data_IF_395967041951
#
_entry.id   IF_395967041951
#
_cell.length_a   1.000
_cell.length_b   1.000
_cell.length_c   1.000
_cell.angle_alpha   90.00
_cell.angle_beta   90.00
_cell.angle_gamma   90.00
#
_symmetry.space_group_name_H-M   'P 1'
#
loop_
_entity.id
_entity.type
_entity.pdbx_description
1 polymer ?
#
# COMPACT_ATOMS: atom_id res chain seq x y z
N UNK A 1 -18.56 -21.62 -6.59
CA UNK A 1 -18.25 -20.46 -5.53
C UNK A 1 -17.96 -19.90 -6.59
N UNK A 2 -18.23 -18.26 -7.00
CA UNK A 2 -17.56 -17.64 -7.97
C UNK A 2 -15.92 -16.87 -7.63
N UNK A 3 -15.06 -17.04 -8.74
CA UNK A 3 -13.49 -17.38 -8.68
C UNK A 3 -12.92 -15.89 -7.80
N UNK A 4 -13.87 -14.89 -7.62
CA UNK A 4 -13.68 -13.56 -6.68
C UNK A 4 -14.59 -13.87 -5.60
N UNK A 5 -14.90 -14.48 -4.88
CA UNK A 5 -15.83 -14.55 -3.63
C UNK A 5 -14.78 -15.09 -2.65
N UNK A 6 -13.29 -15.83 -3.00
CA UNK A 6 -12.74 -16.22 -2.30
C UNK A 6 -11.70 -14.56 -1.31
N UNK A 7 -12.30 -14.20 -0.14
CA UNK A 7 -11.61 -12.79 0.24
C UNK A 7 -10.26 -13.22 0.68
N UNK A 8 -9.74 -14.26 0.86
CA UNK A 8 -8.91 -14.46 1.48
C UNK A 8 -7.56 -15.05 0.74
N UNK A 9 -8.15 -16.19 -0.88
CA UNK A 9 -7.27 -16.23 -1.66
C UNK A 9 -7.06 -14.40 -2.22
N UNK A 10 -7.81 -13.86 -2.49
CA UNK A 10 -7.32 -12.45 -2.79
C UNK A 10 -6.37 -11.43 -2.00
N UNK A 11 -6.40 -11.70 -0.65
CA UNK A 11 -5.68 -11.15 0.62
C UNK A 11 -4.10 -11.98 0.10
N UNK A 12 -4.18 -13.11 0.29
CA UNK A 12 -2.62 -13.83 -0.26
C UNK A 12 -2.53 -13.68 -1.77
N UNK A 13 -2.71 -13.37 -2.68
CA UNK A 13 -2.56 -12.67 -4.37
C UNK A 13 -2.10 -11.92 -3.94
N UNK A 14 -2.51 -10.85 -3.33
CA UNK A 14 -1.83 -9.39 -3.07
C UNK A 14 -0.92 -9.45 -2.36
N UNK A 15 -0.59 -10.30 -1.32
CA UNK A 15 0.62 -10.17 -0.28
C UNK A 15 1.37 -10.93 -0.74
N UNK A 16 1.65 -12.73 -1.84
CA UNK A 16 2.16 -12.70 -3.03
C UNK A 16 2.98 -11.84 -3.75
N UNK A 17 2.39 -11.19 -3.98
CA UNK A 17 2.65 -10.14 -5.55
C UNK A 17 3.44 -8.86 -4.61
N UNK A 18 3.16 -8.54 -3.42
CA UNK A 18 3.97 -7.34 -2.81
C UNK A 18 4.95 -8.03 -2.28
N UNK A 19 5.51 -9.02 -1.62
CA UNK A 19 6.46 -9.53 -1.43
C UNK A 19 7.62 -10.02 -2.16
N UNK A 20 7.09 -10.61 -3.63
CA UNK A 20 7.92 -10.97 -4.68
C UNK A 20 8.55 -9.23 -5.54
N UNK A 21 7.79 -8.43 -5.38
CA UNK A 21 8.06 -6.63 -5.64
C UNK A 21 9.26 -6.55 -4.98
N UNK A 22 9.16 -6.45 -3.67
CA UNK A 22 10.20 -6.29 -2.60
C UNK A 22 11.45 -7.03 -2.63
N UNK A 23 11.48 -7.80 -2.80
CA UNK A 23 12.31 -8.65 -3.15
C UNK A 23 13.02 -8.38 -4.10
N UNK A 24 12.46 -7.95 -5.62
CA UNK A 24 13.22 -7.43 -6.85
C UNK A 24 13.85 -6.22 -6.67
N UNK A 25 13.26 -5.44 -5.80
CA UNK A 25 13.77 -3.87 -5.64
C UNK A 25 15.00 -3.83 -4.18
N UNK A 26 14.90 -5.00 -3.71
CA UNK A 26 16.32 -5.50 -2.83
C UNK A 26 17.59 -5.90 -3.84
N UNK A 27 17.08 -7.02 -5.16
CA UNK A 27 17.99 -7.50 -5.65
C UNK A 27 18.30 -6.64 -6.67
N UNK A 28 17.96 -5.50 -6.84
CA UNK A 28 17.87 -4.75 -8.11
C UNK A 28 18.43 -3.81 -7.24
N UNK A 29 18.61 -3.24 -6.77
CA UNK A 29 19.64 -2.01 -5.80
C UNK A 29 20.78 -3.04 -4.85
N UNK A 30 20.95 -4.11 -4.81
CA UNK A 30 21.87 -4.93 -3.79
C UNK A 30 22.21 -4.23 -2.87
N UNK A 31 20.67 -4.25 -1.59
CA UNK A 31 20.21 -3.95 -0.62
C UNK A 31 19.59 -4.57 0.03
N UNK A 32 20.05 -5.45 1.31
CA UNK A 32 19.36 -6.16 2.11
C UNK A 32 17.85 -5.76 2.67
N UNK A 33 18.18 -4.09 3.35
CA UNK A 33 17.04 -3.77 3.88
C UNK A 33 17.27 -2.02 3.36
N UNK A 34 16.01 -1.44 3.05
CA UNK A 34 15.82 -0.06 3.05
C UNK A 34 15.88 0.55 4.25
N UNK A 35 16.20 2.18 4.09
CA UNK A 35 15.61 3.09 5.22
C UNK A 35 13.84 3.43 4.32
N UNK A 36 13.23 4.00 5.87
CA UNK A 36 11.50 4.50 5.30
C UNK A 36 11.43 5.55 4.29
N UNK A 37 12.51 6.35 3.88
CA UNK A 37 12.43 7.20 2.76
C UNK A 37 12.62 6.61 1.49
N UNK A 38 13.46 5.64 1.15
CA UNK A 38 13.88 4.78 -0.18
C UNK A 38 12.32 3.70 -0.36
N UNK A 39 12.22 3.31 0.87
CA UNK A 39 10.81 2.62 0.62
C UNK A 39 9.93 2.66 -0.02
N UNK A 40 9.44 4.10 0.63
CA UNK A 40 8.27 4.58 0.45
C UNK A 40 8.17 5.25 -0.79
N UNK A 41 9.41 5.46 -1.57
CA UNK A 41 10.21 6.16 -3.09
C UNK A 41 9.72 5.17 -3.56
N UNK A 42 9.68 3.55 -3.92
CA UNK A 42 9.69 2.46 -4.14
C UNK A 42 7.93 1.74 -4.04
N UNK A 43 7.47 2.54 -3.31
CA UNK A 43 5.89 2.34 -2.87
C UNK A 43 5.50 3.06 -4.28
N UNK A 44 5.91 4.08 -4.32
CA UNK A 44 5.22 5.10 -5.27
C UNK A 44 5.74 4.67 -6.77
N UNK A 45 6.78 3.94 -7.04
CA UNK A 45 6.73 2.71 -7.68
C UNK A 45 6.36 1.77 -8.70
N UNK A 46 5.90 1.03 -7.47
CA UNK A 46 4.71 -0.14 -7.66
C UNK A 46 3.43 0.01 -7.41
N UNK A 47 3.13 0.67 -6.81
CA UNK A 47 1.64 1.14 -6.31
C UNK A 47 0.88 2.31 -7.26
N UNK A 48 0.49 1.76 -8.31
CA UNK A 48 -0.54 2.03 -8.85
C UNK A 48 -1.64 2.37 -8.50
N UNK A 49 -2.03 3.28 -7.91
CA UNK A 49 -3.67 3.50 -6.96
C UNK A 49 -3.67 4.85 -7.73
N UNK A 50 -2.57 5.50 -7.94
CA UNK A 50 -2.93 7.38 -8.41
C UNK A 50 -1.43 7.56 -9.64
N UNK A 51 -2.15 8.29 -10.60
CA UNK A 51 -1.53 9.21 -11.78
C UNK A 51 -0.63 10.12 -10.78
N UNK A 52 0.26 10.51 -11.36
CA UNK A 52 1.05 12.38 -11.01
C UNK A 52 -0.18 13.36 -10.96
N UNK A 53 -1.17 13.12 -12.03
CA UNK A 53 -1.91 14.29 -11.74
C UNK A 53 -3.00 14.14 -11.00
N UNK A 54 -3.18 13.26 -9.90
CA UNK A 54 -4.23 12.97 -8.59
C UNK A 54 -3.58 13.95 -7.36
N UNK A 55 -3.74 15.22 -7.67
CA UNK A 55 -3.09 16.07 -6.86
C UNK A 55 -3.95 16.28 -5.53
N UNK A 56 -4.76 15.21 -4.90
CA UNK A 56 -5.75 15.66 -4.25
C UNK A 56 -4.89 14.57 -2.47
N UNK A 57 -4.24 14.23 -3.20
CA UNK A 57 -3.30 13.69 -1.48
C UNK A 57 -1.69 13.51 -1.67
N UNK A 58 -1.20 13.61 -0.61
CA UNK A 58 -0.05 14.09 -0.23
C UNK A 58 0.72 13.09 0.98
N UNK A 59 1.84 13.17 0.65
CA UNK A 59 2.77 12.68 1.87
C UNK A 59 3.31 13.83 2.94
N UNK A 60 3.43 13.03 4.21
CA UNK A 60 3.97 14.23 5.35
C UNK A 60 4.97 13.44 5.87
N UNK A 61 6.44 13.37 6.36
CA UNK A 61 7.42 12.97 6.57
C UNK A 61 7.63 13.51 7.91
N UNK A 62 7.38 12.47 8.92
CA UNK A 62 7.75 13.36 10.26
C UNK A 62 9.15 11.87 11.00
N UNK A 63 9.82 12.29 11.96
CA UNK A 63 10.62 11.48 12.71
C UNK A 63 10.08 10.20 12.66
N UNK A 64 10.73 9.42 12.47
CA UNK A 64 10.18 8.09 12.56
C UNK A 64 9.07 7.46 11.95
N UNK A 65 8.35 8.45 11.19
CA UNK A 65 6.66 7.96 10.23
C UNK A 65 6.72 8.66 9.00
N UNK A 66 6.42 8.11 8.06
CA UNK A 66 5.86 8.44 7.01
C UNK A 66 4.09 8.63 7.20
N UNK A 67 2.90 9.42 6.84
CA UNK A 67 1.73 9.52 6.71
C UNK A 67 1.27 10.19 5.66
N UNK A 68 0.96 9.35 4.51
CA UNK A 68 0.25 9.26 3.09
C UNK A 68 -1.56 9.58 3.57
N UNK A 69 -1.48 10.72 3.57
CA UNK A 69 -2.52 11.24 3.11
C UNK A 69 -3.68 10.52 1.46
N UNK A 70 -4.61 10.09 1.46
CA UNK A 70 -5.29 9.95 -0.02
C UNK A 70 -6.63 10.26 0.44
N UNK A 71 -7.50 10.75 -0.94
CA UNK A 71 -9.03 11.31 -0.88
C UNK A 71 -9.59 9.96 -1.27
N UNK A 72 -10.22 9.69 -0.36
CA UNK A 72 -11.44 8.50 -0.36
C UNK A 72 -11.68 8.38 -1.65
N UNK A 73 -12.12 8.93 -2.62
CA UNK A 73 -13.02 8.81 -3.50
C UNK A 73 -12.54 8.94 -5.03
N UNK A 74 -11.20 8.93 -4.85
CA UNK A 74 -10.27 8.46 -5.50
C UNK A 74 -10.57 7.48 -6.78
N UNK A 75 -11.15 6.75 -8.05
CA UNK A 75 -11.09 5.98 -8.70
C UNK A 75 -11.71 4.66 -7.94
N UNK A 76 -12.85 4.86 -6.36
CA UNK A 76 -13.64 4.18 -6.20
C UNK A 76 -14.95 3.59 -7.23
N UNK A 77 -15.11 4.24 -8.84
CA UNK A 77 -15.97 4.26 -9.56
C UNK A 77 -15.97 2.99 -9.89
N UNK A 78 -14.46 2.83 -10.55
CA UNK A 78 -14.50 1.31 -11.23
C UNK A 78 -14.75 0.12 -10.11
N UNK A 79 -14.37 0.51 -9.15
CA UNK A 79 -15.04 -0.95 -8.14
C UNK A 79 -16.05 -1.21 -7.68
N UNK A 80 -17.17 0.00 -7.60
CA UNK A 80 -18.50 0.10 -8.07
C UNK A 80 -18.78 -0.73 -8.80
N UNK A 81 -18.37 -0.41 -10.15
CA UNK A 81 -19.36 -0.61 -11.52
C UNK A 81 -18.83 -1.89 -11.43
N UNK A 82 -17.88 -3.36 -10.79
CA UNK A 82 -17.71 -4.17 -10.69
C UNK A 82 -18.75 -5.20 -9.66
N UNK A 83 -19.45 -4.42 -8.57
CA UNK A 83 -20.21 -4.83 -7.56
C UNK A 83 -19.28 -4.95 -6.06
N UNK A 84 -18.06 -4.67 -6.39
CA UNK A 84 -17.32 -5.01 -5.04
C UNK A 84 -17.53 -3.90 -4.35
N UNK A 85 -17.44 -4.32 -3.00
CA UNK A 85 -17.49 -3.42 -2.00
C UNK A 85 -15.94 -2.92 -1.92
N UNK A 86 -15.83 -1.21 -1.33
CA UNK A 86 -14.98 -0.50 -1.23
C UNK A 86 -14.54 -1.03 0.20
N UNK A 87 -14.83 -1.09 1.42
CA UNK A 87 -14.40 -2.50 1.96
C UNK A 87 -13.10 -3.36 2.28
N UNK A 88 -13.65 -4.13 0.67
CA UNK A 88 -12.62 -5.14 0.27
C UNK A 88 -11.40 -4.11 -0.72
N UNK A 89 -12.25 -3.45 -1.42
CA UNK A 89 -10.41 -2.49 -2.21
C UNK A 89 -9.37 -2.16 -0.89
N UNK A 90 -9.90 -1.63 -0.25
CA UNK A 90 -9.32 -0.93 1.67
C UNK A 90 -8.61 -1.92 1.89
N UNK A 91 -9.22 -2.73 1.75
CA UNK A 91 -8.61 -4.37 2.97
C UNK A 91 -7.13 -5.08 1.81
N UNK A 92 -7.62 -4.76 0.44
CA UNK A 92 -6.49 -5.46 -0.50
C UNK A 92 -5.42 -4.25 -0.71
N UNK A 93 -5.15 -3.21 -0.48
CA UNK A 93 -4.63 -2.14 -0.83
C UNK A 93 -3.53 -2.05 0.45
N UNK A 94 -4.13 -2.15 1.97
CA UNK A 94 -3.41 -2.27 2.93
C UNK A 94 -2.81 -3.23 3.11
N UNK A 95 -2.97 -4.11 2.68
CA UNK A 95 -2.41 -5.67 3.13
C UNK A 95 -1.20 -5.55 1.98
N UNK A 96 -1.31 -5.72 0.98
CA UNK A 96 -0.22 -5.33 -0.17
C UNK A 96 0.91 -4.26 0.58
N UNK A 97 0.24 -2.71 0.88
CA UNK A 97 1.56 -1.66 1.61
C UNK A 97 1.91 -2.87 2.79
N UNK A 98 1.74 -3.07 3.96
CA UNK A 98 1.72 -4.08 4.81
C UNK A 98 3.17 -4.85 4.42
N UNK A 99 2.71 -5.93 3.59
CA UNK A 99 3.18 -6.73 2.98
C UNK A 99 4.49 -6.20 2.28
N UNK A 100 4.57 -5.36 1.52
CA UNK A 100 5.65 -4.80 0.84
C UNK A 100 6.33 -4.32 1.86
N UNK A 101 5.75 -2.93 2.60
CA UNK A 101 7.24 -2.68 3.80
C UNK A 101 7.69 -3.40 4.47
N UNK A 102 7.21 -4.20 5.30
CA UNK A 102 8.24 -5.49 5.66
C UNK A 102 8.83 -6.02 5.04
N UNK A 103 8.32 -6.62 4.03
CA UNK A 103 9.46 -6.98 3.19
C UNK A 103 10.80 -6.68 2.59
N UNK A 104 10.61 -5.22 2.67
CA UNK A 104 11.82 -4.28 2.56
C UNK A 104 12.47 -3.85 3.73
N UNK A 105 11.72 -3.74 4.95
CA UNK A 105 12.39 -3.51 6.11
C UNK A 105 11.69 -4.53 7.54
N UNK A 106 12.03 -5.61 7.74
CA UNK A 106 11.45 -5.83 9.06
C UNK A 106 11.03 -4.86 10.22
N UNK A 107 11.61 -3.81 10.43
CA UNK A 107 11.56 -2.93 10.96
C UNK A 107 10.47 -1.94 11.53
N UNK A 108 10.27 -1.83 9.90
CA UNK A 108 8.70 -1.38 9.46
C UNK A 108 7.37 -1.54 9.98
N UNK A 109 6.61 -1.03 9.98
CA UNK A 109 5.05 -1.59 10.09
C UNK A 109 4.15 -0.34 9.63
N UNK A 110 2.81 -1.30 8.79
CA UNK A 110 2.18 -0.29 8.10
C UNK A 110 0.61 -0.15 9.12
N UNK A 111 -0.20 1.20 8.96
CA UNK A 111 -1.47 1.09 9.70
C UNK A 111 -1.90 1.72 8.84
N UNK A 112 -3.70 1.94 8.69
CA UNK A 112 -4.29 2.23 8.18
C UNK A 112 -5.75 3.24 8.28
N UNK A 113 -5.81 4.45 8.65
CA UNK A 113 -6.35 5.04 9.13
C UNK A 113 -7.92 6.06 8.24
N UNK A 114 -9.16 5.65 8.70
CA UNK A 114 -9.74 5.93 7.77
C UNK A 114 -10.71 7.17 8.31
N UNK A 115 -10.69 8.28 7.47
CA UNK A 115 -11.72 9.41 7.96
C UNK A 115 -12.63 9.60 6.70
N UNK A 116 -13.62 10.33 7.12
CA UNK A 116 -15.03 10.58 6.33
C UNK A 116 -14.81 10.57 4.96
N UNK A 117 -14.00 11.35 4.50
CA UNK A 117 -13.51 11.72 2.85
C UNK A 117 -12.32 11.47 2.53
N UNK A 118 -11.07 11.03 3.55
CA UNK A 118 -9.59 10.55 3.67
C UNK A 118 -9.57 9.39 4.00
N UNK A 119 -8.44 8.78 3.57
CA UNK A 119 -7.75 7.62 4.83
C UNK A 119 -6.46 8.42 4.90
N UNK A 120 -5.83 7.54 5.60
CA UNK A 120 -4.09 7.55 6.11
C UNK A 120 -3.52 6.29 5.82
N UNK A 121 -2.43 6.26 4.88
CA UNK A 121 -1.62 5.21 4.54
C UNK A 121 -0.48 5.63 5.69
N UNK A 122 -0.15 5.05 6.76
CA UNK A 122 0.92 5.37 7.89
C UNK A 122 1.60 4.46 8.15
N UNK A 123 2.84 4.83 7.62
CA UNK A 123 4.06 3.78 7.43
C UNK A 123 5.28 4.22 9.06
N UNK A 124 5.99 3.49 9.53
CA UNK A 124 6.58 3.70 11.00
C UNK A 124 7.73 2.41 10.75
N UNK A 125 8.76 3.39 11.57
CA UNK A 125 10.42 2.95 11.61
C UNK A 125 10.44 2.32 13.07
N UNK A 126 9.85 1.26 13.34
CA UNK A 126 10.31 0.94 15.36
C UNK A 126 11.93 0.67 15.62
N UNK A 127 12.89 1.69 14.64
CA UNK A 127 14.34 1.96 15.00
C UNK A 127 14.30 2.07 16.56
#
# INVERSE_FOLDING_TARGET
MDKYDDRDFLLDIYAAQAEELAEKAKIRDNVDEFNLDDAFEIINEHFVERMPCDRLSGAVKEEGKIIWQHQSRLHQEFWQQTGIELELMYQLYSKWLEVFIENLNPAFTHTREIENDYYNDIFFNEA
#
